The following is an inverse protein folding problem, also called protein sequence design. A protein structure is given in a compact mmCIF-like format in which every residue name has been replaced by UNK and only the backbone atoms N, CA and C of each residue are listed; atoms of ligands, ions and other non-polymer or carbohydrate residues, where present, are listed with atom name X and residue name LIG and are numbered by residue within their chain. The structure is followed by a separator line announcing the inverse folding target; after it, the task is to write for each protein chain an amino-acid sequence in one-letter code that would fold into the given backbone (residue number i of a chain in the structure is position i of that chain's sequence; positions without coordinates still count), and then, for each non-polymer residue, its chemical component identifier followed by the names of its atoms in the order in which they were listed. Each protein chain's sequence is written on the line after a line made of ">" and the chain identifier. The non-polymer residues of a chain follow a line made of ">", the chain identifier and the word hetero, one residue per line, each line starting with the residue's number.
data_IF_091655520318
#
_entry.id   IF_091655520318
#
_cell.length_a   1.000
_cell.length_b   1.000
_cell.length_c   1.000
_cell.angle_alpha   90.00
_cell.angle_beta   90.00
_cell.angle_gamma   90.00
#
_symmetry.space_group_name_H-M   'P 1'
#
loop_
_entity.id
_entity.type
_entity.pdbx_description
1 polymer ?
#
# COMPACT_ATOMS: atom_id res chain seq x y z
N UNK A 1 3.78 6.18 22.19
CA UNK A 1 4.41 4.54 22.42
C UNK A 1 4.63 3.53 21.57
N UNK A 2 5.88 3.39 21.35
CA UNK A 2 6.41 2.61 20.20
C UNK A 2 6.13 1.28 20.55
N UNK A 3 5.53 0.65 20.51
CA UNK A 3 5.24 -1.01 20.92
C UNK A 3 5.81 -2.06 19.33
N UNK A 4 7.16 -1.80 19.20
CA UNK A 4 7.40 -2.68 18.14
C UNK A 4 7.34 -4.23 18.86
N UNK A 5 6.96 -4.59 18.12
CA UNK A 5 6.42 -6.31 18.38
C UNK A 5 7.85 -7.31 17.80
N UNK A 6 8.41 -8.20 18.45
CA UNK A 6 9.43 -9.21 17.90
C UNK A 6 8.76 -10.28 17.10
N UNK A 7 8.83 -10.39 15.97
CA UNK A 7 8.72 -11.63 15.23
C UNK A 7 9.82 -12.18 14.66
N UNK A 8 9.82 -13.04 14.41
CA UNK A 8 10.78 -14.04 13.74
C UNK A 8 10.93 -14.43 12.02
N UNK A 9 11.58 -14.14 10.87
CA UNK A 9 11.49 -13.96 10.04
C UNK A 9 12.85 -14.50 9.31
N UNK A 10 12.82 -15.77 8.54
CA UNK A 10 13.98 -16.07 7.97
C UNK A 10 14.32 -15.25 6.95
N UNK A 11 15.73 -15.21 6.07
CA UNK A 11 16.39 -13.96 5.55
C UNK A 11 17.43 -14.96 5.04
N UNK A 12 17.63 -14.72 3.61
CA UNK A 12 17.97 -15.26 2.69
C UNK A 12 19.78 -15.16 3.24
N UNK A 13 20.53 -16.11 3.10
CA UNK A 13 22.37 -16.16 3.51
C UNK A 13 22.59 -14.82 3.00
N UNK A 14 21.98 -14.56 1.68
CA UNK A 14 22.92 -13.60 0.56
C UNK A 14 22.58 -11.96 1.55
N UNK A 15 20.78 -11.84 1.79
CA UNK A 15 20.58 -10.80 1.99
C UNK A 15 20.98 -10.35 3.91
N UNK A 16 21.28 -11.46 4.44
CA UNK A 16 21.93 -11.54 5.78
C UNK A 16 22.98 -10.92 5.47
N UNK A 17 24.19 -11.73 4.66
CA UNK A 17 25.50 -11.17 4.78
C UNK A 17 26.08 -9.29 4.30
N UNK A 18 24.71 -9.30 3.32
CA UNK A 18 24.76 -8.08 2.81
C UNK A 18 24.35 -6.57 4.24
N UNK A 19 23.14 -7.24 5.13
CA UNK A 19 22.36 -6.59 5.94
C UNK A 19 24.09 -6.41 7.00
N UNK A 20 24.46 -7.05 7.36
CA UNK A 20 25.65 -7.48 7.82
C UNK A 20 26.59 -6.14 7.63
N UNK A 21 27.55 -6.40 6.33
CA UNK A 21 28.58 -5.52 5.95
C UNK A 21 27.93 -4.07 5.61
N UNK A 22 26.53 -3.93 5.00
CA UNK A 22 26.29 -2.15 4.90
C UNK A 22 26.38 -2.01 5.92
N UNK A 23 25.39 -2.64 7.12
CA UNK A 23 24.44 -1.82 8.23
C UNK A 23 24.71 -2.00 9.60
N UNK A 24 25.51 -0.78 10.13
CA UNK A 24 25.87 -1.31 11.71
C UNK A 24 24.91 -1.79 12.49
N UNK A 25 25.83 -3.01 13.20
CA UNK A 25 24.41 -3.71 14.19
C UNK A 25 23.20 -2.97 14.95
N UNK A 26 23.48 -1.89 15.71
CA UNK A 26 22.52 -1.20 16.18
C UNK A 26 21.24 -0.34 15.41
N UNK A 27 21.46 -0.56 13.81
CA UNK A 27 20.73 0.20 13.12
C UNK A 27 19.79 -0.75 11.92
N UNK A 28 19.96 -1.54 12.10
CA UNK A 28 19.62 -3.10 11.36
C UNK A 28 17.68 -2.88 11.83
N UNK A 29 17.44 -3.49 12.63
CA UNK A 29 16.00 -2.95 13.32
C UNK A 29 15.46 -2.10 12.47
N UNK A 30 15.93 -0.52 12.40
CA UNK A 30 15.53 0.72 11.92
C UNK A 30 15.21 0.56 10.49
N UNK A 31 16.39 0.13 9.76
CA UNK A 31 16.33 -0.39 8.56
C UNK A 31 15.59 -1.31 7.65
N UNK A 32 15.30 -2.57 8.48
CA UNK A 32 14.80 -3.48 7.74
C UNK A 32 12.94 -3.12 7.98
N UNK A 33 12.51 -2.72 9.58
CA UNK A 33 11.50 -2.00 9.49
C UNK A 33 11.28 -0.46 8.38
N UNK A 34 12.20 0.41 7.90
CA UNK A 34 12.10 1.20 6.93
C UNK A 34 11.70 0.56 5.42
N UNK A 35 12.31 -0.10 5.07
CA UNK A 35 12.19 -1.29 3.66
C UNK A 35 10.65 -2.18 4.08
N UNK A 36 10.63 -2.55 5.33
CA UNK A 36 9.36 -3.00 5.45
C UNK A 36 8.31 -1.84 5.05
N UNK A 37 8.39 -1.10 5.79
CA UNK A 37 7.28 -0.07 5.95
C UNK A 37 6.66 0.44 4.22
N UNK A 38 8.31 0.98 3.48
CA UNK A 38 8.16 1.46 1.86
C UNK A 38 7.53 0.12 1.13
N UNK A 39 7.66 -0.91 1.55
CA UNK A 39 7.02 -2.38 0.77
C UNK A 39 5.75 -2.14 1.11
N UNK A 40 5.33 -2.18 2.04
CA UNK A 40 3.75 -2.50 2.51
C UNK A 40 3.21 -1.30 1.87
N UNK A 41 3.59 -0.59 1.73
CA UNK A 41 2.93 0.57 1.22
C UNK A 41 2.59 0.94 -0.21
N UNK A 42 3.85 0.52 -0.90
CA UNK A 42 4.17 -0.33 -2.17
C UNK A 42 2.83 -1.59 -2.79
N UNK A 43 2.39 -2.27 -1.74
CA UNK A 43 1.42 -3.20 -1.75
C UNK A 43 0.16 -2.48 -1.71
N UNK A 44 -0.27 -2.00 -0.16
CA UNK A 44 -1.05 -1.14 -0.36
C UNK A 44 -1.42 -0.42 -2.08
N UNK A 45 -0.89 0.04 -2.10
CA UNK A 45 -1.10 0.61 -3.36
C UNK A 45 -1.65 0.39 -4.85
N UNK A 46 -0.65 -0.83 -4.74
CA UNK A 46 -0.97 -2.03 -6.37
C UNK A 46 -2.23 -2.19 -6.25
N UNK A 47 -3.29 -2.95 -4.75
CA UNK A 47 -4.05 -3.28 -4.57
C UNK A 47 -5.23 -2.22 -4.67
N UNK A 48 -5.11 -1.52 -4.00
CA UNK A 48 -6.16 -0.08 -4.37
C UNK A 48 -6.26 0.19 -5.99
N UNK A 49 -5.01 0.26 -6.45
CA UNK A 49 -4.95 0.73 -8.03
C UNK A 49 -5.71 -0.71 -9.05
N UNK A 50 -5.36 -1.80 -8.48
CA UNK A 50 -6.51 -2.98 -9.11
C UNK A 50 -7.35 -3.25 -8.76
N UNK A 51 -8.11 -2.90 -7.69
CA UNK A 51 -9.54 -2.37 -7.20
C UNK A 51 -10.36 -1.31 -8.21
N UNK A 52 -9.18 -0.43 -7.97
CA UNK A 52 -10.16 0.96 -9.25
C UNK A 52 -9.97 0.48 -10.60
N UNK A 53 -8.84 -0.15 -10.96
CA UNK A 53 -9.04 -0.84 -12.35
C UNK A 53 -10.15 -2.05 -12.68
N UNK A 54 -10.38 -2.75 -11.57
CA UNK A 54 -11.65 -3.28 -11.69
C UNK A 54 -12.67 -3.28 -11.97
N UNK A 55 -13.15 -1.81 -11.02
CA UNK A 55 -14.25 -1.06 -11.01
C UNK A 55 -14.41 -0.29 -12.36
N UNK A 56 -13.28 0.64 -12.81
CA UNK A 56 -12.97 1.03 -14.36
C UNK A 56 -13.88 -0.04 -15.26
N UNK A 57 -13.16 -1.00 -14.96
CA UNK A 57 -13.61 -2.12 -16.36
C UNK A 57 -15.13 -2.46 -16.53
N UNK A 58 -15.55 -2.07 -15.04
CA UNK A 58 -16.91 -2.88 -15.04
C UNK A 58 -17.82 -1.57 -15.06
N UNK A 59 -17.22 -0.69 -15.33
CA UNK A 59 -18.82 0.66 -14.78
C UNK A 59 -18.25 1.81 -16.15
N UNK A 60 -19.41 2.23 -16.73
CA UNK A 60 -19.22 3.13 -17.66
C UNK A 60 -18.90 3.98 -17.15
N UNK A 61 -18.19 5.32 -17.26
CA UNK A 61 -17.83 6.46 -16.66
C UNK A 61 -18.64 7.48 -16.99
N UNK A 62 -19.58 7.74 -16.00
CA UNK A 62 -20.68 8.70 -15.53
C UNK A 62 -19.83 10.40 -16.37
N UNK A 63 -20.68 11.19 -17.45
CA UNK A 63 -20.98 12.11 -17.49
C UNK A 63 -21.07 13.30 -16.29
N UNK A 64 -20.87 14.31 -16.35
CA UNK A 64 -20.77 15.46 -15.36
C UNK A 64 -22.62 15.62 -14.90
N UNK A 65 -22.66 15.56 -16.71
CA UNK A 65 -24.38 15.53 -17.18
C UNK A 65 -25.35 14.92 -16.87
N UNK A 66 -24.78 13.57 -16.62
CA UNK A 66 -25.43 12.67 -16.29
C UNK A 66 -25.77 12.02 -14.71
N UNK A 67 -24.57 12.85 -14.18
CA UNK A 67 -24.45 12.72 -12.48
C UNK A 67 -25.49 14.00 -11.72
N UNK A 68 -25.64 15.36 -13.18
CA UNK A 68 -26.62 16.50 -12.63
C UNK A 68 -27.81 16.37 -12.90
N UNK A 69 -28.04 15.51 -13.74
CA UNK A 69 -29.26 14.81 -14.40
C UNK A 69 -29.71 13.93 -12.97
N UNK A 70 -29.44 13.11 -12.62
CA UNK A 70 -29.78 12.28 -11.95
C UNK A 70 -30.36 12.99 -9.99
N UNK A 71 -29.15 13.73 -9.71
CA UNK A 71 -29.30 14.63 -8.51
C UNK A 71 -30.38 15.66 -8.80
N UNK A 72 -30.58 16.06 -10.18
CA UNK A 72 -31.81 17.03 -9.95
C UNK A 72 -32.98 15.92 -9.84
N UNK A 73 -33.28 14.74 -10.24
CA UNK A 73 -34.50 13.79 -10.50
C UNK A 73 -34.63 13.84 -8.43
N UNK A 74 -33.51 13.11 -8.07
CA UNK A 74 -33.86 13.02 -6.54
C UNK A 74 -34.38 14.19 -5.79
N UNK A 75 -33.53 14.97 -5.80
CA UNK A 75 -34.28 16.56 -5.21
C UNK A 75 -35.44 16.55 -5.63
N UNK A 76 -35.91 16.30 -6.73
CA UNK A 76 -37.29 16.58 -7.36
C UNK A 76 -38.94 15.67 -6.48
N UNK A 77 -38.04 14.55 -5.89
CA UNK A 77 -38.84 13.64 -4.69
C UNK A 77 -38.52 13.64 -3.90
#
# INVERSE_FOLDING_TARGET
>A
MSTAKKMLFVLDEEIKKDLNDLIPAGQRSRVINEALRKEILFLKRKKATEELLQISSRTRPASVKEIVAELRKERRH
#
